data_IF_469176550010
#
_entry.id   IF_469176550010
#
_cell.length_a   1.000
_cell.length_b   1.000
_cell.length_c   1.000
_cell.angle_alpha   90.00
_cell.angle_beta   90.00
_cell.angle_gamma   90.00
#
_symmetry.space_group_name_H-M   'P 1'
#
loop_
_entity.id
_entity.type
_entity.pdbx_description
1 polymer ?
#
# COMPACT_ATOMS: atom_id res chain seq x y z
N UNK A 1 14.66 4.82 -6.64
CA UNK A 1 13.88 4.20 -6.17
C UNK A 1 12.53 4.65 -5.24
N UNK A 2 13.21 5.33 -4.30
CA UNK A 2 12.49 5.82 -3.08
C UNK A 2 11.35 7.01 -3.37
N UNK A 3 12.06 7.70 -4.45
CA UNK A 3 11.09 9.39 -4.93
C UNK A 3 10.20 8.35 -5.93
N UNK A 4 10.37 7.58 -6.83
CA UNK A 4 9.36 6.75 -7.60
C UNK A 4 8.48 5.88 -6.87
N UNK A 5 9.19 5.29 -5.73
CA UNK A 5 7.74 4.05 -5.26
C UNK A 5 6.71 5.50 -4.72
N UNK A 6 7.34 6.80 -3.80
CA UNK A 6 6.42 7.71 -3.16
C UNK A 6 5.41 7.99 -4.73
N UNK A 7 6.04 8.60 -5.73
CA UNK A 7 5.42 8.98 -6.46
C UNK A 7 4.22 7.86 -7.09
N UNK A 8 4.62 6.85 -7.44
CA UNK A 8 3.76 5.48 -7.53
C UNK A 8 2.76 5.22 -6.59
N UNK A 9 2.91 5.36 -5.20
CA UNK A 9 2.11 5.31 -4.07
C UNK A 9 1.16 6.33 -4.11
N UNK A 10 1.21 7.81 -4.20
CA UNK A 10 0.69 8.67 -4.21
C UNK A 10 -0.32 8.49 -5.67
N UNK A 11 0.05 8.22 -6.62
CA UNK A 11 -1.05 8.00 -8.04
C UNK A 11 -2.02 7.41 -7.48
N UNK A 12 -1.59 5.81 -6.73
CA UNK A 12 -2.64 5.08 -6.27
C UNK A 12 -3.42 5.95 -4.94
N UNK A 13 -2.95 6.46 -4.42
CA UNK A 13 -3.83 7.34 -3.42
C UNK A 13 -4.87 8.16 -3.53
N UNK A 14 -4.26 8.96 -4.51
CA UNK A 14 -5.15 9.84 -5.64
C UNK A 14 -5.95 8.51 -6.32
N UNK A 15 -5.57 8.02 -6.84
CA UNK A 15 -6.92 7.14 -8.03
C UNK A 15 -7.76 6.32 -7.51
N UNK A 16 -7.58 5.61 -6.43
CA UNK A 16 -8.22 4.54 -5.45
C UNK A 16 -8.28 5.10 -3.81
N UNK A 17 -7.33 5.28 -3.25
CA UNK A 17 -7.72 5.91 -1.87
C UNK A 17 -8.79 6.72 -1.14
N UNK A 18 -8.52 7.88 -1.87
CA UNK A 18 -9.43 9.08 -2.22
C UNK A 18 -10.56 8.71 -2.56
N UNK A 19 -10.97 8.29 -3.81
CA UNK A 19 -12.37 7.98 -4.09
C UNK A 19 -13.44 6.88 -3.12
N UNK A 20 -12.37 5.66 -2.67
CA UNK A 20 -12.87 4.88 -1.54
C UNK A 20 -13.04 5.53 -0.35
N UNK A 21 -12.96 6.73 0.05
CA UNK A 21 -12.70 7.23 1.25
C UNK A 21 -13.93 8.02 1.15
N UNK A 22 -13.95 8.86 -0.11
CA UNK A 22 -15.43 9.34 -0.12
C UNK A 22 -16.78 8.43 -0.67
N UNK A 23 -16.41 7.51 -1.20
CA UNK A 23 -17.89 6.63 -1.29
C UNK A 23 -18.28 5.91 0.36
N UNK A 24 -16.79 5.66 1.09
CA UNK A 24 -17.02 5.39 2.22
C UNK A 24 -18.00 6.44 3.12
N UNK A 25 -17.87 7.85 2.78
CA UNK A 25 -18.06 8.85 4.04
C UNK A 25 -19.69 8.68 2.94
N UNK A 26 -20.18 9.02 1.99
CA UNK A 26 -20.93 8.85 1.42
C UNK A 26 -22.38 7.75 2.02
N UNK A 27 -21.29 6.75 1.84
CA UNK A 27 -22.69 5.59 2.43
C UNK A 27 -22.72 5.66 3.90
N UNK A 28 -21.64 6.14 4.61
CA UNK A 28 -22.08 6.26 6.22
C UNK A 28 -22.68 7.76 6.35
N UNK A 29 -23.54 8.29 5.40
CA UNK A 29 -23.73 9.34 5.43
C UNK A 29 -23.66 10.57 6.34
N UNK A 30 -21.76 10.57 6.17
CA UNK A 30 -21.05 11.91 6.39
C UNK A 30 -20.24 11.43 8.02
N UNK A 31 -20.82 10.62 8.92
CA UNK A 31 -20.57 10.27 9.85
C UNK A 31 -18.59 10.02 9.87
N UNK A 32 -18.10 11.13 10.10
CA UNK A 32 -17.24 11.15 10.43
C UNK A 32 -16.19 10.34 11.17
N UNK A 33 -16.39 9.19 11.39
CA UNK A 33 -15.73 7.77 12.48
C UNK A 33 -14.58 7.27 11.82
N UNK A 34 -13.22 7.09 12.58
CA UNK A 34 -12.27 6.96 12.54
C UNK A 34 -12.15 5.62 12.16
N UNK A 35 -13.20 4.36 12.16
CA UNK A 35 -13.47 3.48 12.18
C UNK A 35 -13.80 2.95 10.20
N UNK A 36 -14.61 3.81 10.05
CA UNK A 36 -14.55 3.86 8.75
C UNK A 36 -13.41 4.54 7.35
N UNK A 37 -12.67 5.27 8.28
CA UNK A 37 -11.62 5.73 7.41
C UNK A 37 -10.91 3.83 7.43
N UNK A 38 -10.72 3.33 8.31
CA UNK A 38 -10.42 1.98 8.14
C UNK A 38 -11.24 0.69 6.88
N UNK A 39 -11.64 1.03 7.17
CA UNK A 39 -12.65 0.39 5.76
C UNK A 39 -12.47 0.83 4.56
N UNK A 40 -12.12 2.05 4.16
CA UNK A 40 -11.54 2.75 2.97
C UNK A 40 -9.97 2.45 2.70
N UNK A 41 -9.52 1.82 4.35
CA UNK A 41 -7.92 1.64 3.69
C UNK A 41 -7.92 -0.12 3.75
N UNK A 42 -8.92 -0.61 4.09
CA UNK A 42 -9.31 -1.72 3.56
C UNK A 42 -9.32 -2.64 1.95
N UNK A 43 -10.34 -1.55 1.60
CA UNK A 43 -10.49 -0.96 0.26
C UNK A 43 -9.57 -1.33 -0.43
N UNK A 44 -8.29 0.12 -0.35
CA UNK A 44 -7.36 0.40 -0.64
C UNK A 44 -6.12 -0.86 -0.77
N UNK A 45 -6.26 -1.52 0.06
CA UNK A 45 -5.22 -2.69 0.77
C UNK A 45 -5.70 -3.54 -0.16
N UNK A 46 -7.01 -4.14 -0.59
CA UNK A 46 -7.18 -5.28 -1.08
C UNK A 46 -7.15 -4.87 -3.00
N UNK A 47 -7.85 -3.19 -3.39
CA UNK A 47 -7.07 -3.06 -4.65
C UNK A 47 -5.38 -3.37 -4.56
N UNK A 48 -5.02 -3.47 -4.00
CA UNK A 48 -3.19 -3.19 -4.33
C UNK A 48 -2.69 -5.14 -4.24
N UNK A 49 -3.69 -5.63 -3.62
CA UNK A 49 -3.55 -7.18 -3.25
C UNK A 49 -3.86 -7.87 -4.56
N UNK A 50 -4.73 -7.56 -5.15
CA UNK A 50 -5.15 -7.89 -6.21
C UNK A 50 -4.83 -7.37 -7.30
N UNK A 51 -4.10 -6.27 -7.37
CA UNK A 51 -2.90 -5.77 -8.25
C UNK A 51 -1.53 -6.60 -8.89
N UNK A 52 -1.22 -6.93 -7.16
CA UNK A 52 0.49 -7.15 -7.53
C UNK A 52 -0.01 -8.89 -7.55
N UNK A 53 -0.94 -9.90 -7.29
CA UNK A 53 -1.32 -11.15 -7.46
C UNK A 53 -1.65 -10.98 -8.65
N UNK A 54 -2.16 -10.59 -9.82
CA UNK A 54 -3.16 -10.45 -10.66
C UNK A 54 -2.41 -9.93 -12.12
N UNK A 55 -1.95 -8.90 -11.77
CA UNK A 55 -1.27 -7.94 -12.89
C UNK A 55 0.72 -8.30 -13.07
N UNK A 56 0.58 -9.18 -12.37
CA UNK A 56 2.49 -8.96 -12.65
C UNK A 56 2.93 -8.17 -11.27
N UNK A 57 2.36 -7.80 -10.61
CA UNK A 57 3.07 -7.23 -9.31
C UNK A 57 2.95 -5.78 -9.89
N UNK A 58 2.14 -5.19 -10.22
CA UNK A 58 1.60 -3.71 -10.70
C UNK A 58 0.92 -3.36 -10.32
N UNK A 59 0.52 -2.42 -9.80
CA UNK A 59 -0.52 -1.72 -8.91
C UNK A 59 -0.66 -0.33 -10.67
N UNK A 60 -1.38 0.31 -10.42
CA UNK A 60 -1.95 1.46 -11.64
C UNK A 60 -0.01 2.80 -11.59
N UNK A 61 -0.01 3.03 -10.31
CA UNK A 61 1.20 4.13 -10.15
C UNK A 61 2.34 3.42 -9.98
N UNK A 62 2.64 2.20 -10.09
CA UNK A 62 3.70 1.41 -10.51
C UNK A 62 3.95 0.70 -11.63
N UNK A 63 2.59 0.88 -12.24
CA UNK A 63 2.71 0.20 -14.15
C UNK A 63 3.42 1.88 -14.72
N UNK A 64 2.67 3.06 -14.53
CA UNK A 64 3.18 4.37 -14.86
C UNK A 64 4.66 4.84 -14.33
N UNK A 65 5.21 4.13 -12.73
CA UNK A 65 6.23 4.43 -12.46
C UNK A 65 7.29 3.49 -13.34
N UNK A 66 7.31 2.49 -14.24
CA UNK A 66 7.73 1.51 -14.81
C UNK A 66 8.12 1.05 -13.67
N UNK A 67 7.46 0.28 -12.19
CA UNK A 67 8.31 -0.79 -11.49
C UNK A 67 7.08 -1.85 -11.23
N UNK A 68 7.67 -3.22 -10.65
CA UNK A 68 7.10 -3.86 -10.31
C UNK A 68 7.46 -4.70 -9.30
N UNK A 69 6.67 -5.47 -8.30
CA UNK A 69 6.91 -5.83 -6.78
C UNK A 69 7.09 -7.27 -7.28
N UNK A 70 8.26 -8.38 -6.45
CA UNK A 70 8.61 -9.50 -7.34
C UNK A 70 9.04 -9.74 -5.22
N UNK A 71 8.04 -10.59 -5.30
CA UNK A 71 8.14 -11.65 -4.34
C UNK A 71 9.34 -12.79 -4.12
N UNK A 72 9.99 -13.33 -3.32
CA UNK A 72 10.79 -14.37 -3.37
C UNK A 72 9.86 -16.00 -3.50
N UNK A 73 8.29 -15.84 -2.36
CA UNK A 73 7.57 -16.74 -2.80
C UNK A 73 6.23 -15.97 -3.91
N UNK A 74 5.91 -16.09 -4.84
CA UNK A 74 4.73 -15.71 -5.31
C UNK A 74 3.57 -16.64 -4.88
N UNK A 75 3.53 -16.83 -3.52
CA UNK A 75 2.41 -16.92 -2.85
C UNK A 75 1.53 -16.01 -2.68
N UNK A 76 0.14 -16.54 -2.25
CA UNK A 76 -0.58 -15.13 -2.40
C UNK A 76 -1.09 -14.99 -0.76
N UNK A 77 -0.26 -15.68 0.19
CA UNK A 77 -0.39 -15.08 1.34
C UNK A 77 1.17 -14.40 1.66
N UNK A 78 1.73 -14.39 0.82
CA UNK A 78 3.29 -13.26 1.25
C UNK A 78 2.90 -11.84 0.80
N UNK A 79 2.18 -11.88 -0.44
CA UNK A 79 1.45 -10.97 -0.92
C UNK A 79 0.41 -10.25 -0.23
N UNK A 80 -0.40 -11.05 0.22
CA UNK A 80 -1.44 -10.66 1.15
C UNK A 80 -0.42 -9.60 2.51
N UNK A 81 -0.03 -10.81 3.30
CA UNK A 81 0.77 -10.40 4.67
C UNK A 81 1.64 -8.88 4.26
N UNK A 82 2.49 -9.01 3.27
CA UNK A 82 2.82 -7.37 2.62
C UNK A 82 1.66 -6.51 2.55
N UNK A 83 0.46 -6.57 2.03
CA UNK A 83 -0.10 -5.65 1.85
C UNK A 83 -1.39 -5.29 2.65
N UNK A 84 -1.40 -6.17 3.63
CA UNK A 84 -2.04 -6.31 4.89
C UNK A 84 -1.26 -5.44 5.98
N UNK A 85 0.39 -5.41 6.34
CA UNK A 85 0.90 -4.67 6.89
C UNK A 85 0.63 -3.02 6.53
N UNK A 86 0.09 -2.99 5.13
CA UNK A 86 0.01 -1.32 5.07
C UNK A 86 -1.10 -0.95 5.66
N UNK A 87 -2.00 -1.46 6.38
CA UNK A 87 -3.22 -0.95 7.52
C UNK A 87 -2.91 -0.37 8.41
N UNK A 88 -1.16 -0.76 8.85
CA UNK A 88 -0.48 -0.07 10.18
C UNK A 88 -0.56 1.32 9.81
N UNK A 89 -0.13 1.71 8.90
CA UNK A 89 -0.29 3.01 8.32
C UNK A 89 -1.17 3.93 8.57
N UNK A 90 -2.48 2.75 8.72
CA UNK A 90 -3.70 4.06 8.88
C UNK A 90 -4.75 4.05 9.90
N UNK A 91 -3.38 2.87 10.85
CA UNK A 91 -4.32 3.55 12.03
C UNK A 91 -4.52 4.56 12.68
N UNK A 92 -5.49 5.53 13.04
CA UNK A 92 -5.39 7.00 13.75
C UNK A 92 -4.63 7.30 14.80
N UNK A 93 -4.46 6.62 15.51
CA UNK A 93 -3.05 7.42 16.97
C UNK A 93 -1.83 6.41 16.14
N UNK A 94 -1.85 5.28 16.07
CA UNK A 94 -0.50 4.53 15.23
C UNK A 94 0.08 4.73 14.01
N UNK A 95 -0.72 5.04 13.30
CA UNK A 95 -0.49 4.93 11.91
C UNK A 95 1.20 5.99 11.44
N UNK A 96 0.88 7.20 11.96
CA UNK A 96 2.07 7.93 12.06
C UNK A 96 3.50 7.63 12.12
N UNK A 97 3.07 6.56 13.74
CA UNK A 97 4.41 5.70 13.81
C UNK A 97 5.30 4.76 13.01
N UNK A 98 4.12 3.83 12.83
CA UNK A 98 4.77 2.52 12.00
C UNK A 98 5.11 3.45 10.35
N UNK A 99 4.25 4.62 9.94
CA UNK A 99 4.97 5.01 8.99
C UNK A 99 6.46 5.48 9.12
N UNK A 100 6.66 6.06 10.39
CA UNK A 100 8.22 6.85 10.97
C UNK A 100 9.18 5.70 10.85
N UNK A 101 8.16 4.71 11.36
CA UNK A 101 9.65 3.26 11.69
C UNK A 101 9.45 2.74 10.41
N UNK A 102 9.03 2.66 9.09
CA UNK A 102 8.79 2.48 7.64
C UNK A 102 9.87 2.93 6.88
N UNK A 103 9.92 4.12 7.32
CA UNK A 103 10.96 5.36 6.51
C UNK A 103 12.81 4.85 7.35
N UNK A 104 12.84 4.79 8.39
CA UNK A 104 13.83 4.16 9.35
C UNK A 104 14.25 3.15 8.59
N UNK A 105 13.50 2.10 8.58
CA UNK A 105 13.68 0.82 7.86
C UNK A 105 14.37 1.18 6.03
N UNK A 106 13.71 1.78 5.79
CA UNK A 106 14.37 1.76 4.46
C UNK A 106 15.67 2.89 4.66
N UNK A 107 15.71 3.36 5.10
CA UNK A 107 17.05 4.29 5.51
C UNK A 107 18.35 3.41 5.88
N UNK A 108 17.91 2.45 6.61
CA UNK A 108 18.34 1.16 6.97
C UNK A 108 18.93 0.14 6.12
N UNK A 109 17.92 -0.17 5.78
CA UNK A 109 18.05 -1.81 4.52
C UNK A 109 17.53 -1.49 3.64
N UNK A 110 17.44 -0.72 2.94
CA UNK A 110 16.96 0.00 1.48
C UNK A 110 15.05 -0.66 1.38
N UNK A 111 15.04 -1.43 2.61
CA UNK A 111 13.37 -1.80 1.99
C UNK A 111 12.62 -1.43 2.78
N UNK A 112 11.00 -1.28 2.95
CA UNK A 112 10.51 -0.35 3.54
C UNK A 112 9.67 -1.79 4.77
N UNK A 113 8.56 -1.41 5.69
CA UNK A 113 8.22 -2.34 7.01
C UNK A 113 7.28 -3.43 5.85
N UNK A 114 6.53 -2.86 5.46
CA UNK A 114 5.95 -3.89 4.13
C UNK A 114 6.90 -5.13 3.50
N UNK A 115 7.86 -4.38 2.60
CA UNK A 115 8.93 -5.02 2.08
C UNK A 115 9.49 -6.23 2.87
N UNK A 116 9.53 -5.95 3.94
CA UNK A 116 10.13 -6.34 5.00
C UNK A 116 9.19 -8.25 5.30
N UNK A 117 8.17 -7.57 5.95
CA UNK A 117 7.07 -8.71 6.02
C UNK A 117 6.56 -9.51 4.96
N UNK A 118 6.64 -8.64 3.64
CA UNK A 118 6.15 -9.56 2.56
C UNK A 118 7.11 -10.26 2.10
N UNK A 119 8.29 -10.45 2.29
CA UNK A 119 9.76 -10.70 1.38
C UNK A 119 10.14 -10.68 0.32
N UNK A 120 9.61 -9.43 -0.01
CA UNK A 120 9.51 -9.18 -1.67
C UNK A 120 10.68 -7.74 -1.72
N UNK A 121 10.64 -7.21 -2.94
CA UNK A 121 11.33 -6.21 -3.42
C UNK A 121 10.92 -6.08 -4.79
N UNK A 122 11.20 -4.37 -4.66
CA UNK A 122 10.56 -3.81 -5.87
C UNK A 122 12.35 -3.73 -6.76
N UNK A 123 11.80 -3.90 -7.83
CA UNK A 123 12.66 -3.72 -9.18
C UNK A 123 11.85 -2.66 -10.19
N UNK A 124 12.67 -1.47 -10.83
CA UNK A 124 12.55 -1.14 -12.05
C UNK A 124 12.61 -1.94 -13.12
N UNK A 125 11.53 -2.12 -14.16
CA UNK A 125 11.68 -2.84 -15.51
C UNK A 125 11.52 -1.77 -16.44
N UNK A 126 12.54 -2.13 -17.26
CA UNK A 126 13.07 -1.27 -18.56
C UNK A 126 11.73 -1.37 -19.56
#
# INVERSE_FOLDING_TARGET
MFVQRALATLIDLIVIYLPSLFLVQILAKGQGNSMLNLLAAALFILYNMICESSFSGKTLGKYFAKLKVVSQENSLSEIGQREFTKILYFLPYGGPIFLFISIICYLIKSKFLHDIVGRSEVIATV
#
